data_IF_763641082187
#
_entry.id   IF_763641082187
#
_cell.length_a   1.000
_cell.length_b   1.000
_cell.length_c   1.000
_cell.angle_alpha   90.00
_cell.angle_beta   90.00
_cell.angle_gamma   90.00
#
_symmetry.space_group_name_H-M   'P 1'
#
loop_
_entity.id
_entity.type
_entity.pdbx_description
1 polymer ?
#
# COMPACT_ATOMS: atom_id res chain seq x y z
N UNK A 1 -11.93 17.64 -16.57
CA UNK A 1 -12.39 16.18 -16.67
C UNK A 1 -13.60 15.95 -16.97
N UNK A 2 -14.80 16.66 -16.35
CA UNK A 2 -15.92 16.36 -16.70
C UNK A 2 -16.53 16.37 -18.40
N UNK A 3 -16.16 17.41 -19.21
CA UNK A 3 -15.91 17.67 -20.58
C UNK A 3 -14.64 16.73 -21.27
N UNK A 4 -14.33 15.88 -20.82
CA UNK A 4 -13.13 14.40 -21.35
C UNK A 4 -14.15 13.91 -21.05
N UNK A 5 -14.92 13.79 -20.06
CA UNK A 5 -15.52 12.02 -20.30
C UNK A 5 -16.67 12.21 -20.94
N UNK A 6 -17.49 13.30 -21.42
CA UNK A 6 -18.24 13.33 -21.85
C UNK A 6 -18.76 13.30 -23.50
N UNK A 7 -16.91 14.20 -24.07
CA UNK A 7 -16.01 13.45 -25.01
C UNK A 7 -16.04 12.32 -25.22
N UNK A 8 -15.57 11.55 -24.72
CA UNK A 8 -15.59 9.83 -24.88
C UNK A 8 -16.68 9.13 -24.62
N UNK A 9 -17.59 9.26 -23.79
CA UNK A 9 -18.95 8.55 -23.57
C UNK A 9 -19.61 9.00 -25.00
N UNK A 10 -19.13 10.36 -25.88
CA UNK A 10 -19.99 10.40 -27.56
C UNK A 10 -19.28 9.54 -28.39
N UNK A 11 -18.11 8.94 -27.77
CA UNK A 11 -17.13 7.90 -29.08
C UNK A 11 -17.41 6.73 -28.37
N UNK A 12 -18.55 6.51 -27.54
CA UNK A 12 -19.18 4.93 -27.24
C UNK A 12 -17.82 3.80 -26.54
N UNK A 13 -16.88 4.66 -25.40
CA UNK A 13 -16.05 3.89 -25.25
C UNK A 13 -16.84 2.85 -23.88
N UNK A 14 -16.29 1.99 -23.92
CA UNK A 14 -16.61 0.75 -22.88
C UNK A 14 -16.86 0.56 -21.26
N UNK A 15 -15.78 1.83 -21.03
CA UNK A 15 -15.35 1.95 -19.69
C UNK A 15 -14.04 2.71 -19.70
N UNK A 16 -13.88 3.40 -18.38
CA UNK A 16 -12.69 4.13 -17.80
C UNK A 16 -11.98 3.69 -16.90
N UNK A 17 -10.26 3.51 -17.18
CA UNK A 17 -9.32 3.48 -15.90
C UNK A 17 -8.71 4.86 -15.67
N UNK A 18 -9.41 5.32 -14.47
CA UNK A 18 -8.70 7.07 -14.22
C UNK A 18 -7.97 6.88 -12.86
N UNK A 19 -6.65 7.39 -12.95
CA UNK A 19 -5.97 7.85 -12.08
C UNK A 19 -5.71 9.25 -11.94
N UNK A 20 -6.23 10.04 -10.57
CA UNK A 20 -6.60 11.23 -10.35
C UNK A 20 -6.01 11.79 -8.88
N UNK A 21 -5.79 12.90 -9.33
CA UNK A 21 -4.61 13.51 -7.92
C UNK A 21 -5.67 13.92 -7.26
N UNK A 22 -6.76 14.46 -7.11
CA UNK A 22 -8.01 14.69 -6.13
C UNK A 22 -8.78 13.49 -5.58
N UNK A 23 -8.70 13.89 -3.90
CA UNK A 23 -9.32 13.00 -2.99
C UNK A 23 -10.73 12.83 -3.76
N UNK A 24 -11.49 11.79 -3.17
CA UNK A 24 -12.95 10.94 -4.02
C UNK A 24 -13.25 11.23 -4.97
N UNK A 25 -12.58 11.57 -6.12
CA UNK A 25 -12.91 12.43 -6.95
C UNK A 25 -13.74 10.93 -7.53
N UNK A 26 -13.26 10.14 -7.29
CA UNK A 26 -13.40 8.59 -8.36
C UNK A 26 -15.39 8.33 -7.84
N UNK A 27 -15.59 8.58 -6.73
CA UNK A 27 -17.18 8.52 -6.38
C UNK A 27 -17.96 10.08 -7.21
N UNK A 28 -17.19 10.98 -7.61
CA UNK A 28 -17.95 11.86 -8.55
C UNK A 28 -18.31 11.39 -10.00
N UNK A 29 -16.84 11.03 -10.37
CA UNK A 29 -16.94 10.31 -11.35
C UNK A 29 -18.02 8.77 -11.52
N UNK A 30 -17.94 7.86 -10.81
CA UNK A 30 -18.50 6.70 -10.84
C UNK A 30 -20.46 6.86 -10.91
N UNK A 31 -20.86 8.09 -10.08
CA UNK A 31 -22.21 8.75 -10.19
C UNK A 31 -22.44 9.66 -11.24
N UNK A 32 -21.32 9.87 -12.16
CA UNK A 32 -21.99 10.68 -13.44
C UNK A 32 -21.86 9.58 -14.71
N UNK A 33 -21.51 8.23 -14.48
CA UNK A 33 -21.12 7.63 -15.73
C UNK A 33 -22.72 6.65 -15.84
N UNK A 34 -23.01 6.27 -16.95
CA UNK A 34 -23.98 5.46 -17.12
C UNK A 34 -24.28 4.42 -16.97
N UNK A 35 -24.47 3.01 -16.31
CA UNK A 35 -24.84 1.73 -16.16
C UNK A 35 -24.37 1.08 -16.74
N UNK A 36 -24.09 1.16 -17.83
CA UNK A 36 -23.80 0.33 -19.18
C UNK A 36 -22.05 0.84 -19.62
N UNK A 37 -21.45 1.97 -18.79
CA UNK A 37 -20.05 2.22 -19.02
C UNK A 37 -19.66 1.83 -17.06
N UNK A 38 -18.01 0.43 -17.68
CA UNK A 38 -17.54 0.30 -16.48
C UNK A 38 -16.98 1.68 -15.62
N UNK A 39 -16.54 1.78 -14.87
CA UNK A 39 -15.08 2.45 -13.95
C UNK A 39 -14.00 2.14 -13.05
N UNK A 40 -12.86 1.49 -13.12
CA UNK A 40 -12.29 1.18 -12.36
C UNK A 40 -11.02 2.83 -11.95
N UNK A 41 -11.26 2.75 -10.51
CA UNK A 41 -10.33 3.93 -9.92
C UNK A 41 -8.97 2.83 -9.52
N UNK A 42 -7.89 3.52 -10.87
CA UNK A 42 -6.87 3.57 -10.62
C UNK A 42 -5.55 4.47 -9.85
N UNK A 43 -6.48 4.88 -8.85
CA UNK A 43 -5.87 5.78 -7.46
C UNK A 43 -6.01 7.08 -7.34
N UNK A 44 -6.89 7.33 -6.70
CA UNK A 44 -7.82 8.97 -6.39
C UNK A 44 -7.00 9.94 -4.65
N UNK A 45 -6.03 10.58 -5.06
CA UNK A 45 -5.57 11.56 -4.19
C UNK A 45 -4.65 10.66 -3.41
N UNK A 46 -4.87 10.73 -2.06
CA UNK A 46 -4.65 10.12 -0.49
C UNK A 46 -5.84 8.89 -0.23
N UNK A 47 -6.71 8.89 -0.87
CA UNK A 47 -8.01 8.47 -0.94
C UNK A 47 -8.04 7.07 -1.04
N UNK A 48 -7.50 6.48 -1.99
CA UNK A 48 -7.96 4.98 -2.15
C UNK A 48 -6.84 4.30 -3.64
N UNK A 49 -6.32 3.14 -3.47
CA UNK A 49 -5.69 2.70 -4.86
C UNK A 49 -6.31 1.20 -5.01
N UNK A 50 -7.45 0.86 -5.06
CA UNK A 50 -8.21 -1.04 -4.96
C UNK A 50 -7.39 -1.34 -5.73
N UNK A 51 -7.03 -1.47 -6.89
CA UNK A 51 -6.17 -2.16 -7.79
C UNK A 51 -5.13 -2.41 -7.16
N UNK A 52 -4.23 -1.76 -6.49
CA UNK A 52 -3.50 -1.96 -5.90
C UNK A 52 -3.20 -2.89 -4.55
N UNK A 53 -4.24 -2.55 -3.44
CA UNK A 53 -4.53 -3.35 -2.72
C UNK A 53 -5.19 -4.87 -3.13
N UNK A 54 -5.48 -5.03 -4.06
CA UNK A 54 -6.08 -6.03 -4.69
C UNK A 54 -5.02 -7.20 -4.86
N UNK A 55 -4.18 -6.44 -5.53
CA UNK A 55 -2.99 -7.61 -6.06
C UNK A 55 -1.78 -7.96 -4.56
N UNK A 56 -1.74 -6.61 -3.63
CA UNK A 56 -1.33 -6.93 -2.16
C UNK A 56 -2.14 -8.26 -1.67
N UNK A 57 -2.90 -7.79 -1.53
CA UNK A 57 -3.83 -8.59 -0.75
C UNK A 57 -3.72 -10.89 -1.21
N UNK A 58 -3.75 -10.54 -2.56
CA UNK A 58 -4.09 -11.30 -3.36
C UNK A 58 -2.72 -12.01 -2.80
N UNK A 59 -1.24 -11.38 -3.40
CA UNK A 59 -0.01 -11.86 -3.41
C UNK A 59 0.03 -12.46 -1.47
N UNK A 60 -0.46 -11.81 -0.71
CA UNK A 60 -0.37 -12.60 0.81
C UNK A 60 -1.48 -13.78 0.52
N UNK A 61 -2.61 -14.03 0.42
CA UNK A 61 -3.21 -15.40 0.07
C UNK A 61 -2.73 -16.14 -1.08
N UNK A 62 -1.71 -15.88 -1.61
CA UNK A 62 -1.37 -16.76 -2.39
C UNK A 62 0.13 -17.69 -1.32
N UNK A 63 0.30 -16.83 -0.71
CA UNK A 63 1.45 -17.51 0.53
C UNK A 63 1.15 -18.40 1.16
N UNK A 64 -0.37 -17.77 1.67
CA UNK A 64 -0.81 -18.05 3.45
C UNK A 64 -2.36 -18.89 3.03
N UNK A 65 -2.85 -19.28 2.01
CA UNK A 65 -4.18 -19.71 1.12
C UNK A 65 -5.09 -19.48 2.58
N UNK A 66 -4.64 -18.22 3.64
CA UNK A 66 -5.53 -18.02 4.82
C UNK A 66 -5.81 -16.65 5.05
N UNK A 67 -6.35 -15.55 5.14
CA UNK A 67 -5.92 -14.17 5.85
C UNK A 67 -6.77 -14.20 7.11
N UNK A 68 -7.29 -14.92 7.82
CA UNK A 68 -7.98 -14.32 8.71
C UNK A 68 -7.01 -14.38 10.00
N UNK A 69 -5.94 -15.51 10.26
CA UNK A 69 -4.67 -15.23 10.97
C UNK A 69 -3.50 -14.91 11.18
N UNK A 70 -3.75 -14.14 10.03
CA UNK A 70 -2.60 -13.13 9.14
C UNK A 70 -1.78 -11.96 10.21
N UNK A 71 -1.25 -11.88 10.20
CA UNK A 71 -0.49 -11.12 11.32
C UNK A 71 0.36 -9.89 10.43
N UNK A 72 -0.25 -8.71 10.19
CA UNK A 72 0.89 -7.72 9.28
C UNK A 72 1.14 -6.59 9.85
N UNK A 73 2.49 -5.88 9.68
CA UNK A 73 2.91 -4.99 10.24
C UNK A 73 3.32 -4.07 8.84
N UNK A 74 2.64 -3.14 8.73
CA UNK A 74 2.77 -1.96 7.78
C UNK A 74 3.89 -0.76 8.26
N UNK A 75 5.27 -0.52 7.57
CA UNK A 75 5.87 0.43 8.10
C UNK A 75 6.43 1.41 6.98
N UNK A 76 6.44 2.88 7.30
CA UNK A 76 6.86 4.03 7.02
C UNK A 76 5.26 4.94 6.96
N UNK A 77 5.04 5.72 5.78
CA UNK A 77 4.51 6.46 5.68
C UNK A 77 3.20 6.23 5.32
N UNK A 78 2.35 5.61 6.53
CA UNK A 78 1.36 5.26 6.41
C UNK A 78 0.29 6.46 6.19
N UNK A 79 0.15 7.65 6.36
CA UNK A 79 -0.66 9.05 5.93
C UNK A 79 -0.50 9.61 4.47
N UNK A 80 0.39 9.30 4.01
CA UNK A 80 -0.03 9.89 2.84
C UNK A 80 0.39 8.49 1.62
N UNK A 81 0.24 7.60 1.87
CA UNK A 81 -0.17 6.34 1.44
C UNK A 81 -1.68 5.83 1.00
N UNK A 82 -2.47 6.35 -0.20
CA UNK A 82 -3.64 6.00 -0.67
C UNK A 82 -4.06 4.58 -0.92
N UNK A 83 -2.58 3.70 -0.57
CA UNK A 83 -3.02 2.14 -0.65
C UNK A 83 -3.72 1.81 0.50
N UNK A 84 -2.97 2.07 1.35
CA UNK A 84 -3.26 1.67 3.60
C UNK A 84 -5.23 1.92 3.17
N UNK A 85 -5.43 2.63 2.99
CA UNK A 85 -7.00 3.12 3.32
C UNK A 85 -7.84 1.59 2.85
N UNK A 86 -7.44 1.59 1.13
CA UNK A 86 -8.14 0.57 0.26
C UNK A 86 -7.75 -0.90 0.98
N UNK A 87 -6.04 -1.31 1.43
CA UNK A 87 -5.41 -2.40 1.85
C UNK A 87 -6.13 -3.35 3.30
N UNK A 88 -6.57 -1.89 3.92
CA UNK A 88 -7.43 -2.19 5.42
C UNK A 88 -8.21 -2.39 4.98
N UNK A 89 -9.24 -2.15 4.42
CA UNK A 89 -10.78 -2.48 4.19
C UNK A 89 -10.69 -3.80 3.53
N UNK A 90 -9.90 -4.41 2.48
CA UNK A 90 -9.75 -5.70 1.96
C UNK A 90 -9.45 -6.48 2.83
N UNK A 91 -8.68 -6.42 3.76
CA UNK A 91 -7.86 -7.06 4.85
C UNK A 91 -9.16 -7.63 5.68
N UNK A 92 -9.95 -6.48 6.02
CA UNK A 92 -10.99 -6.60 7.19
C UNK A 92 -12.26 -7.26 6.23
N UNK A 93 -12.28 -7.71 4.94
CA UNK A 93 -13.37 -8.10 4.46
C UNK A 93 -13.29 -9.53 4.71
N UNK A 94 -11.62 -9.90 4.40
CA UNK A 94 -10.90 -11.42 4.77
C UNK A 94 -10.63 -11.86 6.29
N UNK A 95 -11.25 -10.96 6.87
CA UNK A 95 -11.45 -11.19 8.67
C UNK A 95 -10.04 -10.94 9.28
N UNK A 96 -9.09 -10.55 8.61
CA UNK A 96 -7.36 -10.21 8.96
C UNK A 96 -7.88 -8.84 9.76
N UNK A 97 -7.48 -9.44 10.88
CA UNK A 97 -7.58 -8.03 12.11
C UNK A 97 -6.17 -8.10 12.99
N UNK A 98 -5.28 -8.90 12.77
CA UNK A 98 -3.92 -8.48 13.43
C UNK A 98 -3.02 -7.61 12.15
N UNK A 99 -3.07 -5.98 12.26
CA UNK A 99 -2.94 -5.05 11.38
C UNK A 99 -1.96 -4.10 12.85
N UNK A 100 -1.13 -3.79 12.39
CA UNK A 100 0.43 -3.30 13.06
C UNK A 100 0.60 -1.87 12.53
N UNK A 101 0.92 -0.94 12.91
CA UNK A 101 1.63 0.33 12.64
C UNK A 101 3.50 0.15 13.15
N UNK A 102 4.00 0.79 12.13
CA UNK A 102 5.24 0.65 12.55
C UNK A 102 5.89 2.21 11.87
N UNK A 103 6.74 2.86 12.61
CA UNK A 103 7.21 4.44 11.92
C UNK A 103 7.25 5.01 13.25
N UNK A 104 7.68 6.75 12.47
CA UNK A 104 7.13 7.97 13.27
C UNK A 104 6.02 8.08 13.72
N UNK A 105 5.77 8.92 14.78
CA UNK A 105 4.36 9.21 15.26
C UNK A 105 4.13 10.65 14.26
N UNK A 106 5.03 11.10 13.23
CA UNK A 106 4.42 12.53 12.36
C UNK A 106 3.87 11.46 10.89
N UNK A 107 3.94 10.31 11.13
CA UNK A 107 4.08 9.28 9.38
C UNK A 107 2.74 8.63 9.63
N UNK A 108 2.39 8.32 11.04
CA UNK A 108 0.98 8.12 11.81
C UNK A 108 -0.14 8.51 12.40
N UNK A 109 -1.18 8.93 11.62
CA UNK A 109 -2.17 9.20 12.37
C UNK A 109 -2.85 8.38 13.51
N UNK A 110 -3.65 8.87 14.38
CA UNK A 110 -4.04 8.45 15.29
C UNK A 110 -5.14 7.16 15.30
N UNK A 111 -5.91 7.36 13.96
CA UNK A 111 -6.64 6.44 13.33
C UNK A 111 -5.88 4.73 13.21
N UNK A 112 -4.84 5.37 13.02
CA UNK A 112 -4.44 3.83 12.36
C UNK A 112 -3.66 3.33 13.90
N UNK A 113 -4.16 2.35 14.52
CA UNK A 113 -3.53 1.49 15.57
C UNK A 113 -3.83 0.21 15.84
N UNK A 114 -3.13 -0.68 16.30
CA UNK A 114 -2.29 0.04 17.31
C UNK A 114 -0.68 0.23 16.05
N UNK A 115 -0.59 1.57 16.79
CA UNK A 115 0.71 2.08 15.87
C UNK A 115 2.02 2.20 17.20
N UNK A 116 3.24 2.09 16.60
CA UNK A 116 4.24 1.91 17.27
C UNK A 116 5.53 2.50 16.62
N UNK A 117 6.36 3.65 17.28
CA UNK A 117 6.90 4.62 17.06
C UNK A 117 8.52 4.33 17.32
N UNK A 118 8.51 3.33 17.89
CA UNK A 118 10.14 2.30 17.64
C UNK A 118 10.17 0.67 17.52
N UNK A 119 11.20 0.43 16.89
CA UNK A 119 11.44 -1.06 16.22
C UNK A 119 12.29 -1.55 17.19
N UNK A 120 11.38 -1.99 18.40
CA UNK A 120 12.25 -2.83 19.19
C UNK A 120 12.63 -4.02 19.35
N UNK A 121 13.56 -4.89 19.89
CA UNK A 121 14.15 -5.80 19.65
C UNK A 121 13.26 -6.99 19.98
N UNK A 122 13.06 -7.93 18.52
CA UNK A 122 12.20 -9.38 18.57
C UNK A 122 10.76 -8.36 18.50
N UNK A 123 10.48 -7.32 18.21
CA UNK A 123 8.97 -6.82 17.82
C UNK A 123 8.33 -7.82 16.71
N UNK A 124 8.86 -7.87 15.75
CA UNK A 124 8.68 -8.38 14.38
C UNK A 124 8.63 -10.37 14.21
N UNK A 125 8.91 -10.56 15.11
CA UNK A 125 9.29 -12.23 15.78
C UNK A 125 8.20 -12.77 15.15
N UNK A 126 6.82 -12.53 15.20
CA UNK A 126 5.72 -13.27 14.97
C UNK A 126 4.87 -12.71 14.07
N UNK A 127 5.38 -11.57 13.60
CA UNK A 127 4.64 -11.19 12.27
C UNK A 127 4.92 -11.79 10.66
N UNK A 128 3.80 -12.15 10.15
CA UNK A 128 3.73 -12.97 8.59
C UNK A 128 4.71 -12.06 7.74
N UNK A 129 4.19 -10.87 7.84
CA UNK A 129 4.20 -9.78 6.52
C UNK A 129 4.51 -8.46 7.19
N UNK A 130 5.68 -8.12 6.26
CA UNK A 130 6.42 -6.53 6.88
C UNK A 130 5.64 -6.09 5.31
N UNK A 131 5.17 -4.82 5.41
CA UNK A 131 4.48 -3.96 4.34
C UNK A 131 5.60 -2.82 4.07
N UNK A 132 6.08 -2.54 3.84
CA UNK A 132 7.06 -1.36 4.10
C UNK A 132 6.39 -0.52 2.83
N UNK A 133 6.30 0.95 3.17
CA UNK A 133 5.92 1.66 2.46
C UNK A 133 6.83 2.84 2.23
N UNK A 134 6.85 3.61 1.11
CA UNK A 134 8.08 4.82 0.61
C UNK A 134 7.31 5.47 1.23
N UNK A 135 8.85 6.33 1.68
CA UNK A 135 8.17 8.00 2.21
C UNK A 135 8.24 8.85 0.99
N UNK A 136 6.97 9.36 0.94
CA UNK A 136 6.66 10.45 -0.15
C UNK A 136 6.56 11.72 0.20
N UNK A 137 7.90 12.20 0.67
CA UNK A 137 8.35 13.47 0.37
C UNK A 137 7.35 14.58 0.04
N UNK A 138 7.05 14.53 -2.05
CA UNK A 138 6.47 15.20 -2.23
C UNK A 138 5.09 15.84 -2.02
N UNK A 139 4.77 15.06 -0.80
CA UNK A 139 3.62 14.95 -0.53
C UNK A 139 3.26 16.15 0.92
N UNK A 140 4.31 16.24 1.80
CA UNK A 140 4.87 16.66 2.67
C UNK A 140 4.29 17.92 2.75
N UNK A 141 3.58 18.45 3.78
CA UNK A 141 2.72 19.92 3.64
C UNK A 141 3.29 20.58 5.39
N UNK A 142 4.23 21.13 4.96
CA UNK A 142 4.43 22.20 6.43
C UNK A 142 5.13 21.75 7.56
N UNK A 143 4.99 21.74 8.36
CA UNK A 143 5.79 20.78 9.72
C UNK A 143 5.92 18.98 9.14
N UNK A 144 5.35 18.95 8.53
CA UNK A 144 5.77 17.05 8.50
C UNK A 144 6.82 16.55 8.14
N UNK A 145 7.58 17.62 8.10
CA UNK A 145 8.88 17.34 7.34
C UNK A 145 10.15 15.97 8.92
N UNK A 146 10.02 14.88 8.20
CA UNK A 146 10.93 14.20 8.92
C UNK A 146 12.03 14.19 8.31
N UNK A 147 13.55 13.84 9.74
CA UNK A 147 14.63 13.65 9.51
C UNK A 147 14.83 12.49 8.80
N UNK A 148 15.00 11.99 7.36
CA UNK A 148 15.90 11.41 6.73
C UNK A 148 16.68 10.73 7.37
N UNK A 149 17.86 10.86 7.85
CA UNK A 149 18.74 9.79 8.31
C UNK A 149 18.11 9.37 9.97
N UNK A 150 17.20 10.27 11.04
CA UNK A 150 16.97 9.45 11.91
C UNK A 150 15.71 8.35 11.44
N UNK A 151 14.72 8.25 10.01
CA UNK A 151 14.01 7.43 9.46
C UNK A 151 14.89 5.95 9.26
N UNK A 152 16.03 6.63 8.32
CA UNK A 152 17.58 5.73 7.69
C UNK A 152 17.60 4.77 9.18
N UNK A 153 18.35 5.40 10.09
CA UNK A 153 18.81 5.03 11.17
C UNK A 153 17.30 3.73 11.64
N UNK A 154 16.50 4.14 12.06
CA UNK A 154 15.42 3.79 13.15
C UNK A 154 14.51 2.44 12.60
N UNK A 155 14.66 3.16 11.48
CA UNK A 155 12.95 2.24 10.05
C UNK A 155 13.53 1.48 9.28
N UNK A 156 14.60 2.07 8.66
CA UNK A 156 15.07 1.16 7.38
C UNK A 156 15.09 -0.28 7.62
N UNK A 157 14.38 -0.75 6.39
CA UNK A 157 14.74 -1.88 6.21
C UNK A 157 15.88 -2.77 5.57
N UNK A 158 16.78 -3.01 6.66
CA UNK A 158 18.32 -3.74 5.98
C UNK A 158 18.72 -5.03 6.94
N UNK A 159 19.82 -5.49 6.70
CA UNK A 159 20.19 -6.76 7.16
C UNK A 159 20.14 -6.75 9.39
N UNK A 160 19.95 -5.86 9.71
CA UNK A 160 20.60 -5.28 11.08
C UNK A 160 18.89 -5.33 11.33
N UNK A 161 17.95 -4.24 10.59
CA UNK A 161 16.64 -4.06 10.95
C UNK A 161 15.85 -5.41 11.16
N UNK A 162 16.30 -6.57 10.21
CA UNK A 162 15.68 -7.95 10.23
C UNK A 162 16.22 -8.47 11.28
N UNK A 163 17.30 -8.93 11.38
CA UNK A 163 18.23 -9.25 12.72
C UNK A 163 17.51 -8.82 13.93
N UNK A 164 17.66 -7.58 14.42
CA UNK A 164 17.14 -6.91 15.71
C UNK A 164 15.58 -6.49 15.99
N UNK A 165 15.06 -7.09 15.10
CA UNK A 165 13.36 -7.09 15.32
C UNK A 165 13.04 -8.59 14.88
N UNK A 166 13.90 -9.52 14.76
CA UNK A 166 13.63 -10.62 14.40
C UNK A 166 12.26 -11.22 13.42
N UNK A 167 12.44 -10.70 12.92
CA UNK A 167 11.50 -10.70 11.35
C UNK A 167 12.19 -12.04 10.38
N UNK A 168 11.29 -12.61 10.52
CA UNK A 168 11.39 -14.11 9.76
C UNK A 168 10.34 -14.26 8.50
N UNK A 169 8.78 -13.43 8.29
CA UNK A 169 7.89 -13.19 7.54
C UNK A 169 8.46 -12.64 6.09
N UNK A 170 7.37 -12.14 5.14
CA UNK A 170 7.65 -11.78 3.97
C UNK A 170 7.59 -10.55 3.63
N UNK A 171 8.59 -9.90 3.08
CA UNK A 171 8.47 -8.40 2.69
C UNK A 171 7.97 -8.32 1.94
N UNK A 172 7.02 -6.98 1.09
CA UNK A 172 6.46 -6.20 0.94
C UNK A 172 6.45 -4.79 0.14
N UNK A 173 5.95 -4.21 -0.80
CA UNK A 173 6.67 -3.33 -1.22
C UNK A 173 4.96 -2.77 -2.70
N UNK A 174 4.33 -1.51 -2.09
CA UNK A 174 3.73 -1.55 -3.76
C UNK A 174 4.73 -0.42 -4.98
N UNK A 175 5.49 -0.10 -4.23
CA UNK A 175 6.43 0.37 -5.76
C UNK A 175 5.93 2.08 -5.42
N UNK A 176 6.62 2.77 -6.25
CA UNK A 176 8.86 2.44 -6.27
C UNK A 176 8.95 2.62 -5.30
N UNK A 177 9.93 1.73 -5.45
CA UNK A 177 11.23 1.58 -3.75
C UNK A 177 11.52 3.04 -3.85
N UNK A 178 12.04 3.41 -2.84
CA UNK A 178 13.24 4.19 -2.71
C UNK A 178 14.69 3.80 -1.75
N UNK A 179 15.47 2.72 -2.78
CA UNK A 179 16.51 2.29 -2.84
C UNK A 179 17.29 3.19 -1.56
N UNK A 180 17.76 2.87 -0.29
CA UNK A 180 18.41 3.59 0.68
C UNK A 180 17.98 4.36 1.68
N UNK A 181 16.92 4.63 1.49
CA UNK A 181 15.80 5.45 2.17
C UNK A 181 14.83 4.32 3.14
N UNK A 182 13.66 4.12 2.55
CA UNK A 182 12.99 3.04 3.44
C UNK A 182 13.55 1.77 3.69
N UNK A 183 13.99 0.82 2.57
CA UNK A 183 14.38 -0.42 2.53
C UNK A 183 15.54 -0.12 1.67
N UNK A 184 16.91 -1.59 1.60
CA UNK A 184 17.84 -1.08 1.00
C UNK A 184 18.08 -2.12 0.35
N UNK A 185 19.08 -2.45 -0.92
CA UNK A 185 18.28 -3.41 -2.27
C UNK A 185 18.89 -5.18 -1.89
N UNK A 186 19.72 -5.29 -0.60
CA UNK A 186 19.59 -5.95 -0.48
C UNK A 186 18.57 -6.94 0.48
N UNK A 187 17.76 -6.61 1.32
CA UNK A 187 16.51 -6.90 1.35
C UNK A 187 15.68 -6.84 0.82
N UNK A 188 15.37 -5.77 -0.61
CA UNK A 188 14.64 -6.07 -1.72
C UNK A 188 14.57 -7.48 -2.23
N UNK A 189 16.00 -7.55 -2.17
CA UNK A 189 16.27 -8.25 -3.17
C UNK A 189 16.11 -9.91 -2.27
N UNK A 190 16.05 -9.61 -1.06
CA UNK A 190 15.81 -11.40 -0.30
C UNK A 190 15.05 -12.30 -0.93
N UNK A 191 15.66 -13.32 -0.31
CA UNK A 191 14.65 -14.81 -0.81
C UNK A 191 13.03 -14.78 -0.34
N UNK A 192 12.87 -13.80 0.76
CA UNK A 192 11.69 -13.59 1.66
C UNK A 192 10.98 -12.85 1.04
N UNK A 193 11.63 -11.70 0.10
CA UNK A 193 10.96 -10.10 -0.67
C UNK A 193 10.17 -10.70 -1.65
N UNK A 194 8.57 -10.65 -1.89
CA UNK A 194 7.27 -10.44 -2.48
C UNK A 194 7.55 -9.56 -3.68
N UNK A 195 8.40 -8.61 -3.36
CA UNK A 195 8.03 -7.32 -4.23
C UNK A 195 8.26 -7.50 -5.83
N UNK A 196 8.41 -8.50 -6.59
CA UNK A 196 8.86 -8.55 -7.82
C UNK A 196 6.86 -9.61 -7.96
N UNK A 197 6.86 -10.82 -7.36
CA UNK A 197 5.32 -11.48 -7.27
C UNK A 197 4.73 -10.45 -6.80
N UNK A 198 4.26 -9.14 -6.65
CA UNK A 198 3.16 -8.09 -6.35
C UNK A 198 3.37 -7.80 -7.36
N UNK A 199 4.65 -7.52 -8.43
CA UNK A 199 4.76 -6.63 -9.94
C UNK A 199 3.73 -7.95 -10.69
N UNK A 200 3.98 -9.01 -10.88
CA UNK A 200 3.14 -10.32 -11.45
C UNK A 200 2.02 -10.35 -11.58
N UNK A 201 1.54 -10.87 -9.98
CA UNK A 201 0.29 -10.51 -9.75
C UNK A 201 -0.87 -9.57 -9.84
N UNK A 202 -0.27 -8.01 -10.13
CA UNK A 202 -0.57 -6.52 -10.68
C UNK A 202 -0.62 -7.06 -11.68
N UNK A 203 -0.17 -7.77 -12.77
CA UNK A 203 -1.01 -8.03 -14.54
C UNK A 203 -2.25 -8.39 -14.25
N UNK A 204 -2.09 -9.94 -13.59
CA UNK A 204 -3.38 -10.92 -13.25
C UNK A 204 -4.53 -10.01 -12.86
N UNK A 205 -4.37 -9.79 -11.35
CA UNK A 205 -5.09 -8.70 -10.48
C UNK A 205 -5.80 -7.82 -11.37
N UNK A 206 -5.15 -7.05 -12.41
CA UNK A 206 -5.91 -6.44 -13.20
C UNK A 206 -6.39 -6.60 -14.37
N UNK A 207 -6.05 -7.56 -15.15
CA UNK A 207 -6.66 -8.56 -15.80
C UNK A 207 -8.05 -9.23 -15.77
N UNK A 208 -7.97 -9.87 -14.47
CA UNK A 208 -9.48 -10.23 -14.11
C UNK A 208 -10.76 -9.05 -13.88
N UNK A 209 -10.18 -7.89 -13.49
CA UNK A 209 -11.12 -6.66 -13.29
C UNK A 209 -11.52 -6.27 -15.14
N UNK A 210 -11.13 -7.09 -16.46
CA UNK A 210 -11.50 -6.51 -17.55
C UNK A 210 -12.38 -8.17 -18.02
N UNK A 211 -12.32 -8.99 -17.33
CA UNK A 211 -12.93 -10.03 -18.06
C UNK A 211 -14.23 -9.86 -17.56
#
# INVERSE_FOLDING_TARGET
LEDTIKTLLALKVDGFIIRHPEDRISEKIANALPDSVFYINAGDGNHAHPTQAMLDVFTMYEKYNELRDLKVTILGDVNHSRVIPSQIQLLNMFSCKDINFLGPKSLIADKFTPAFDSASDGCLAERHILFVLRIQKERFKGDDSINEGNFIKDFQVNNDFIKRTSFKGFLMHPGPMNIGAEITESAANAKNSLVLTQVENGLYSRAALLT
#
